data_IF_844796154227
#
_entry.id   IF_844796154227
#
_cell.length_a   1.000
_cell.length_b   1.000
_cell.length_c   1.000
_cell.angle_alpha   90.00
_cell.angle_beta   90.00
_cell.angle_gamma   90.00
#
_symmetry.space_group_name_H-M   'P 1'
#
loop_
_entity.id
_entity.type
_entity.pdbx_description
1 polymer ?
#
# COMPACT_ATOMS: atom_id res chain seq x y z
N UNK A 1 -12.85 -2.52 -20.00
CA UNK A 1 -12.62 -3.60 -18.84
C UNK A 1 -11.73 -4.49 -19.34
N UNK A 2 -10.95 -4.91 -18.97
CA UNK A 2 -9.50 -5.31 -19.17
C UNK A 2 -9.72 -6.68 -19.25
N UNK A 3 -9.80 -7.74 -20.62
CA UNK A 3 -10.37 -8.76 -20.82
C UNK A 3 -9.03 -9.70 -19.86
N UNK A 4 -9.41 -10.70 -19.65
CA UNK A 4 -8.53 -12.10 -18.24
C UNK A 4 -8.15 -12.70 -19.53
N UNK A 5 -7.18 -13.10 -19.72
CA UNK A 5 -6.26 -14.47 -20.85
C UNK A 5 -5.87 -15.21 -20.17
N UNK A 6 -5.97 -16.44 -20.39
CA UNK A 6 -5.81 -17.93 -19.95
C UNK A 6 -4.01 -17.47 -20.20
N UNK A 7 -3.82 -17.71 -18.89
CA UNK A 7 -2.23 -18.14 -18.64
C UNK A 7 -1.18 -16.60 -18.65
N UNK A 8 -2.47 -15.14 -17.84
CA UNK A 8 -2.06 -14.02 -17.66
C UNK A 8 -2.11 -14.09 -16.27
N UNK A 9 -1.32 -13.75 -15.47
CA UNK A 9 -0.85 -13.57 -13.93
C UNK A 9 -0.37 -12.21 -13.34
N UNK A 10 -0.84 -11.77 -12.44
CA UNK A 10 -0.40 -10.36 -12.00
C UNK A 10 0.63 -10.64 -10.75
N UNK A 11 1.98 -10.03 -11.11
CA UNK A 11 3.20 -10.65 -10.47
C UNK A 11 3.02 -9.04 -9.41
N UNK A 12 3.33 -9.41 -7.52
CA UNK A 12 2.87 -8.22 -7.10
C UNK A 12 4.39 -7.76 -6.75
N UNK A 13 4.35 -6.37 -6.65
CA UNK A 13 5.99 -5.58 -6.54
C UNK A 13 5.88 -5.13 -5.05
N UNK A 14 6.98 -5.25 -4.74
CA UNK A 14 6.86 -4.93 -3.65
C UNK A 14 7.27 -2.92 -3.21
N UNK A 15 6.09 -2.95 -2.33
CA UNK A 15 5.83 -1.46 -1.65
C UNK A 15 6.94 -0.69 -1.56
N UNK A 16 7.84 -1.25 -1.18
CA UNK A 16 8.88 -0.21 -0.76
C UNK A 16 10.48 -0.03 -1.98
N UNK A 17 10.42 -0.99 -2.19
CA UNK A 17 11.59 -1.35 -3.46
C UNK A 17 10.95 -2.03 -5.14
N UNK A 18 10.12 -1.98 -5.52
CA UNK A 18 9.71 -2.10 -6.58
C UNK A 18 9.76 -3.38 -7.00
N UNK A 19 10.78 -4.23 -6.63
CA UNK A 19 11.40 -5.28 -6.97
C UNK A 19 9.54 -6.84 -6.92
N UNK A 20 9.86 -7.72 -7.54
CA UNK A 20 8.88 -8.88 -7.15
C UNK A 20 8.57 -9.19 -5.92
N UNK A 21 7.02 -9.18 -4.99
CA UNK A 21 7.06 -8.92 -3.95
C UNK A 21 6.71 -10.65 -3.46
N UNK A 22 7.81 -11.29 -2.54
CA UNK A 22 7.68 -12.67 -2.39
C UNK A 22 6.69 -13.23 -1.18
N UNK A 23 6.25 -12.21 -0.48
CA UNK A 23 5.33 -12.17 0.58
C UNK A 23 5.09 -11.33 1.36
N UNK A 24 3.94 -11.31 2.55
CA UNK A 24 4.10 -9.68 3.22
C UNK A 24 4.48 -9.81 4.81
N UNK A 25 4.32 -8.54 5.22
CA UNK A 25 4.70 -7.75 6.28
C UNK A 25 3.63 -8.25 7.26
N UNK A 26 4.24 -7.87 8.54
CA UNK A 26 2.95 -7.60 9.82
C UNK A 26 2.05 -6.57 9.75
N UNK A 27 2.56 -5.71 8.56
CA UNK A 27 1.49 -5.01 8.06
C UNK A 27 0.51 -5.15 7.50
N UNK A 28 0.72 -6.49 6.37
CA UNK A 28 -0.36 -7.16 5.35
C UNK A 28 0.43 -6.53 4.04
N UNK A 29 1.30 -5.52 3.79
CA UNK A 29 1.68 -5.16 2.76
C UNK A 29 2.73 -6.28 2.01
N UNK A 30 2.65 -6.13 0.73
CA UNK A 30 3.20 -6.80 -0.31
C UNK A 30 4.95 -6.14 -0.63
N UNK A 31 5.47 -7.33 -0.19
CA UNK A 31 7.43 -6.99 0.46
C UNK A 31 8.18 -8.19 -0.59
N UNK A 32 9.64 -7.81 -0.25
CA UNK A 32 10.24 -8.65 -1.11
C UNK A 32 11.15 -9.46 -0.08
N UNK A 33 11.94 -10.32 -0.27
CA UNK A 33 12.70 -11.07 1.05
C UNK A 33 13.22 -10.06 2.31
N UNK A 34 14.13 -9.28 1.52
CA UNK A 34 15.01 -7.75 1.94
C UNK A 34 14.06 -7.27 2.83
N UNK A 35 13.09 -6.26 2.93
CA UNK A 35 11.96 -5.30 3.29
C UNK A 35 11.11 -6.16 4.15
N UNK A 36 11.32 -7.76 4.96
CA UNK A 36 10.47 -8.10 5.36
C UNK A 36 10.40 -7.44 7.07
N UNK A 37 11.39 -6.94 7.38
CA UNK A 37 10.75 -6.29 9.00
C UNK A 37 10.38 -4.81 8.95
N UNK A 38 11.17 -4.34 7.59
CA UNK A 38 10.75 -2.88 7.39
C UNK A 38 8.96 -2.39 7.85
N UNK A 39 8.89 -1.67 8.50
CA UNK A 39 7.85 -1.15 8.14
C UNK A 39 7.23 0.28 7.34
N UNK A 40 5.75 0.56 6.77
CA UNK A 40 5.71 1.55 6.33
C UNK A 40 5.52 2.71 7.22
N UNK A 41 6.21 4.08 7.21
CA UNK A 41 5.88 4.73 7.97
C UNK A 41 4.64 5.58 7.56
N UNK A 42 3.85 6.01 9.40
CA UNK A 42 2.53 6.83 9.08
C UNK A 42 2.78 8.05 7.66
N UNK A 43 1.54 8.29 6.81
CA UNK A 43 1.93 8.80 5.99
C UNK A 43 0.96 9.92 5.94
N UNK A 44 0.84 11.23 6.06
CA UNK A 44 -0.18 12.40 6.37
C UNK A 44 -1.47 12.41 5.17
N UNK A 45 -2.04 12.45 5.37
CA UNK A 45 -3.51 12.42 4.60
C UNK A 45 -3.88 14.20 4.24
N UNK A 46 -4.48 14.38 3.05
CA UNK A 46 -4.12 15.56 2.57
C UNK A 46 -5.10 16.34 3.60
N UNK A 47 -6.29 15.93 4.42
CA UNK A 47 -6.77 16.55 5.42
C UNK A 47 -5.99 16.79 6.78
N UNK A 48 -4.81 16.55 7.11
CA UNK A 48 -3.58 17.18 7.85
C UNK A 48 -3.75 15.79 9.08
N UNK A 49 -4.30 14.75 9.20
CA UNK A 49 -4.50 13.72 9.79
C UNK A 49 -4.12 12.80 9.48
N UNK A 50 -3.16 12.02 10.36
CA UNK A 50 -2.64 11.00 9.96
C UNK A 50 -3.26 9.97 9.28
N UNK A 51 -2.87 8.81 8.53
CA UNK A 51 -3.48 7.35 8.11
C UNK A 51 -2.87 5.93 8.68
N UNK A 52 -4.04 5.36 9.26
CA UNK A 52 -3.43 3.99 10.00
C UNK A 52 -4.03 2.70 9.56
N UNK A 53 -2.77 2.12 8.74
CA UNK A 53 -2.55 1.18 8.01
C UNK A 53 -3.75 0.00 8.58
N UNK A 54 -4.35 -0.33 8.08
CA UNK A 54 -5.10 -1.61 8.47
C UNK A 54 -5.48 -2.66 7.66
N UNK A 55 -5.54 -3.99 7.87
CA UNK A 55 -5.73 -5.19 6.68
C UNK A 55 -7.27 -5.34 6.93
N UNK A 56 -7.45 -5.74 5.35
CA UNK A 56 -9.17 -6.18 5.31
C UNK A 56 -8.53 -7.52 4.74
N UNK A 57 -10.43 -8.24 3.69
CA UNK A 57 -10.18 -9.04 3.26
C UNK A 57 -9.89 -9.17 1.51
N UNK A 58 -9.28 -8.50 1.47
CA UNK A 58 -9.05 -7.79 -0.07
C UNK A 58 -7.41 -7.11 -0.05
N UNK A 59 -6.56 -7.07 1.38
CA UNK A 59 -5.20 -6.28 1.21
C UNK A 59 -5.15 -5.35 2.51
N UNK A 60 -4.15 -4.74 2.30
CA UNK A 60 -4.01 -3.75 3.58
C UNK A 60 -4.76 -2.50 2.90
N UNK A 61 -4.71 -1.49 3.72
CA UNK A 61 -5.88 -0.07 2.71
C UNK A 61 -5.73 0.94 4.04
N UNK A 62 -5.49 1.93 3.80
CA UNK A 62 -5.44 2.97 4.67
C UNK A 62 -7.10 3.83 5.73
N UNK A 63 -6.97 3.62 6.73
CA UNK A 63 -8.00 5.01 7.53
C UNK A 63 -7.35 5.87 7.93
N UNK A 64 -8.03 7.16 7.78
CA UNK A 64 -8.25 8.65 8.33
C UNK A 64 -9.37 8.86 8.99
N UNK A 65 -8.94 9.49 10.19
CA UNK A 65 -10.08 9.33 10.82
C UNK A 65 -11.03 10.18 10.55
N UNK A 66 -10.55 11.13 10.01
CA UNK A 66 -11.68 12.79 9.32
C UNK A 66 -12.21 12.29 7.80
N UNK A 67 -11.46 11.27 7.45
CA UNK A 67 -11.57 10.91 5.50
C UNK A 67 -12.14 9.80 5.05
N UNK A 68 -12.35 8.39 6.30
CA UNK A 68 -12.28 7.64 6.31
C UNK A 68 -11.66 7.03 5.86
N UNK A 69 -12.15 5.62 4.59
CA UNK A 69 -11.27 4.29 4.26
C UNK A 69 -10.73 5.09 3.11
N UNK A 70 -9.17 4.77 2.69
CA UNK A 70 -8.62 5.42 1.53
C UNK A 70 -7.80 4.01 0.96
N UNK A 71 -7.99 3.55 -0.37
CA UNK A 71 -6.88 2.66 -0.92
C UNK A 71 -5.78 2.74 -1.17
N UNK A 72 -5.06 1.21 -0.56
CA UNK A 72 -3.51 1.44 -0.53
C UNK A 72 -3.01 2.23 -2.03
N UNK A 73 -3.08 2.26 -3.35
CA UNK A 73 -2.50 2.97 -4.18
C UNK A 73 -3.46 4.16 -4.17
N UNK A 74 -4.39 5.23 -3.30
CA UNK A 74 -4.65 6.24 -3.61
C UNK A 74 -3.98 6.94 -2.06
N UNK A 75 -3.60 6.15 -1.07
CA UNK A 75 -2.64 7.02 -0.55
C UNK A 75 -0.95 6.99 -0.74
N UNK A 76 -1.04 6.09 -1.31
CA UNK A 76 0.87 6.24 -1.95
C UNK A 76 0.95 6.95 -3.13
N UNK A 77 -0.67 7.58 -3.65
CA UNK A 77 -0.24 8.82 -4.53
C UNK A 77 -0.08 9.96 -3.54
N UNK A 78 -0.73 10.22 -2.50
CA UNK A 78 -1.07 11.21 -1.53
C UNK A 78 0.24 11.68 -0.76
N UNK A 79 0.90 10.09 -0.66
CA UNK A 79 2.51 10.24 0.09
C UNK A 79 3.44 11.22 -0.73
N UNK A 80 3.75 10.66 -1.77
CA UNK A 80 4.33 11.31 -3.11
C UNK A 80 3.66 12.98 -3.09
N UNK A 81 2.56 13.66 -3.42
CA UNK A 81 2.24 14.99 -3.18
C UNK A 81 2.33 15.53 -1.41
N UNK A 82 2.80 14.56 -0.61
CA UNK A 82 2.79 15.36 0.77
C UNK A 82 4.24 15.64 0.93
N UNK A 83 5.08 14.71 0.28
CA UNK A 83 6.42 14.68 0.64
C UNK A 83 7.44 15.56 0.26
N UNK A 84 6.50 15.91 -0.69
CA UNK A 84 7.38 17.16 -1.68
C UNK A 84 7.24 18.11 -1.43
N UNK A 85 6.97 18.71 -0.38
CA UNK A 85 6.69 20.24 0.26
C UNK A 85 7.86 20.15 1.39
#
# INVERSE_FOLDING_TARGET
MRRKIYGSYQTPKCVICGKIATGRNGQGLEICRIHKEEKLDSIKCTCGSWLDIRQGKFGSYFNCMNCGNISFRKAMEIRGLTESI
#
